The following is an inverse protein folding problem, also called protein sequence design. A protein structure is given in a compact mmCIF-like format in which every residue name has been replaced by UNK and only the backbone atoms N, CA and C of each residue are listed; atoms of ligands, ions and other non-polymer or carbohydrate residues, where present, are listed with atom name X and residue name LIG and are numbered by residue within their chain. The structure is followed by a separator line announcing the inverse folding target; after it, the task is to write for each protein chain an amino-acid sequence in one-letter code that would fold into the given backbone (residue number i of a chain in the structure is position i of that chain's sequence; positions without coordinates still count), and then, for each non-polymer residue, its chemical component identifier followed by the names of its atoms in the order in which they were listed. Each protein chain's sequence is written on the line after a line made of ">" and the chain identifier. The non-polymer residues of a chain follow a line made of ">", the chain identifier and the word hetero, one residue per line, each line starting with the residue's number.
data_IF_313848556071
#
_entry.id   IF_313848556071
#
_cell.length_a   1.000
_cell.length_b   1.000
_cell.length_c   1.000
_cell.angle_alpha   90.00
_cell.angle_beta   90.00
_cell.angle_gamma   90.00
#
_symmetry.space_group_name_H-M   'P 1'
#
loop_
_entity.id
_entity.type
_entity.pdbx_description
1 polymer ?
#
# COMPACT_ATOMS: atom_id res chain seq x y z
N UNK A 1 70.33 17.10 17.01
CA UNK A 1 68.75 18.40 17.48
C UNK A 1 67.97 17.57 16.80
N UNK A 2 66.76 17.19 17.12
CA UNK A 2 65.46 16.27 16.19
C UNK A 2 64.67 16.99 16.71
N UNK A 3 64.23 17.80 15.61
CA UNK A 3 62.61 18.36 15.91
C UNK A 3 61.43 17.34 15.41
N UNK A 4 61.36 16.97 16.39
CA UNK A 4 59.85 16.31 16.71
C UNK A 4 58.53 17.23 16.19
N UNK A 5 58.20 16.35 14.95
CA UNK A 5 56.90 16.89 14.06
C UNK A 5 55.87 16.15 14.78
N UNK A 6 54.75 17.00 15.54
CA UNK A 6 53.71 16.23 16.26
C UNK A 6 52.71 16.34 15.46
N UNK A 7 51.77 15.28 14.79
CA UNK A 7 50.43 15.25 13.81
C UNK A 7 49.33 15.97 14.53
N UNK A 8 48.78 17.14 14.01
CA UNK A 8 47.98 17.84 14.51
C UNK A 8 46.99 16.84 14.65
N UNK A 9 46.37 16.78 15.43
CA UNK A 9 44.72 16.17 15.52
C UNK A 9 44.04 16.93 14.46
N UNK A 10 43.21 16.71 13.80
CA UNK A 10 42.34 17.05 13.13
C UNK A 10 41.16 16.67 13.93
N UNK A 11 40.60 17.90 14.79
CA UNK A 11 39.07 16.97 16.02
C UNK A 11 38.34 16.53 14.61
N UNK A 12 37.89 15.55 14.67
CA UNK A 12 36.64 14.69 14.01
C UNK A 12 35.41 15.85 13.72
N UNK A 13 35.10 16.07 12.50
CA UNK A 13 34.24 17.03 12.09
C UNK A 13 32.73 15.07 12.18
N UNK A 14 32.14 15.30 13.66
CA UNK A 14 31.45 13.92 14.15
C UNK A 14 30.37 14.21 12.62
N UNK A 15 29.86 12.94 11.81
CA UNK A 15 29.18 13.30 10.93
C UNK A 15 27.74 13.20 11.40
N UNK A 16 27.51 13.00 13.11
CA UNK A 16 26.08 12.82 13.34
C UNK A 16 25.54 14.09 14.03
N UNK A 17 25.78 14.98 13.62
CA UNK A 17 25.18 16.19 13.98
C UNK A 17 24.12 16.84 13.15
N UNK A 18 22.83 16.13 12.98
CA UNK A 18 22.18 16.40 12.72
C UNK A 18 21.36 17.64 12.66
N UNK A 19 21.47 18.80 11.81
CA UNK A 19 20.69 19.78 12.31
C UNK A 19 19.23 19.93 12.62
N UNK A 20 18.76 20.51 13.49
CA UNK A 20 17.86 20.30 13.70
C UNK A 20 16.88 21.19 12.90
N UNK A 21 15.40 20.50 12.13
CA UNK A 21 14.90 21.39 11.60
C UNK A 21 14.22 22.40 12.05
N UNK A 22 13.72 23.42 11.16
CA UNK A 22 13.72 24.95 11.50
C UNK A 22 12.20 25.47 11.61
N UNK A 23 11.49 23.83 10.37
CA UNK A 23 10.01 24.71 10.99
C UNK A 23 9.38 23.06 10.94
N UNK A 24 7.69 22.87 11.62
CA UNK A 24 7.12 21.72 11.44
C UNK A 24 6.78 21.03 10.58
N UNK A 25 6.71 21.41 9.37
CA UNK A 25 6.67 20.89 7.76
C UNK A 25 7.90 20.26 7.52
N UNK A 26 8.87 21.15 7.56
CA UNK A 26 10.52 20.47 7.48
C UNK A 26 10.56 19.14 8.50
N UNK A 27 10.28 19.23 9.55
CA UNK A 27 10.10 17.93 10.59
C UNK A 27 9.32 17.00 9.98
N UNK A 28 7.83 17.28 9.18
CA UNK A 28 7.37 16.58 9.14
C UNK A 28 7.51 15.35 7.22
N UNK A 29 8.55 16.64 6.72
CA UNK A 29 9.05 16.07 5.22
C UNK A 29 10.05 14.80 5.74
N UNK A 30 11.17 15.42 6.52
CA UNK A 30 11.78 14.52 7.38
C UNK A 30 11.79 13.23 7.67
N UNK A 31 10.83 12.70 8.74
CA UNK A 31 10.29 11.72 9.23
C UNK A 31 9.23 11.00 7.91
N UNK A 32 8.47 11.89 6.68
CA UNK A 32 7.96 10.83 5.73
C UNK A 32 8.92 10.05 4.81
N UNK A 33 10.37 10.61 4.43
CA UNK A 33 11.45 10.58 3.89
C UNK A 33 12.25 9.66 4.78
N UNK A 34 12.08 9.42 6.13
CA UNK A 34 12.68 8.61 6.88
C UNK A 34 11.41 7.23 6.61
N UNK A 35 10.50 7.13 6.95
CA UNK A 35 9.62 6.16 6.91
C UNK A 35 9.33 5.28 5.54
N UNK A 36 10.01 6.15 4.26
CA UNK A 36 10.17 5.85 3.13
C UNK A 36 11.04 4.70 2.82
N UNK A 37 12.22 5.06 3.26
CA UNK A 37 13.75 4.33 3.56
C UNK A 37 13.58 2.98 4.31
N UNK A 38 12.79 3.51 5.32
CA UNK A 38 12.22 1.98 6.02
C UNK A 38 11.44 0.96 5.87
N UNK A 39 10.68 1.28 4.72
CA UNK A 39 9.59 0.61 3.71
C UNK A 39 10.31 -0.21 3.14
N UNK A 40 11.30 0.80 2.25
CA UNK A 40 12.17 0.04 1.07
C UNK A 40 13.25 -0.96 1.68
N UNK A 41 14.00 -0.75 2.92
CA UNK A 41 14.81 -1.47 3.85
C UNK A 41 13.88 -2.52 3.70
N UNK A 42 12.50 -2.71 4.38
CA UNK A 42 11.69 -3.70 4.59
C UNK A 42 11.72 -4.68 3.78
N UNK A 43 11.01 -4.30 2.27
CA UNK A 43 10.48 -4.94 1.34
C UNK A 43 11.84 -5.28 0.54
N UNK A 44 13.00 -4.85 0.78
CA UNK A 44 14.53 -5.49 0.60
C UNK A 44 14.57 -6.89 1.28
N UNK A 45 14.29 -6.17 2.62
CA UNK A 45 14.38 -7.76 3.48
C UNK A 45 13.57 -8.81 3.23
N UNK A 46 11.90 -8.06 2.90
CA UNK A 46 11.23 -9.41 2.87
C UNK A 46 11.42 -10.06 1.09
N UNK A 47 12.08 -9.67 0.19
CA UNK A 47 12.75 -10.12 -1.39
C UNK A 47 13.73 -11.23 -0.87
N UNK A 48 14.98 -10.90 0.08
CA UNK A 48 15.87 -11.52 0.94
C UNK A 48 15.46 -12.74 1.26
N UNK A 49 13.93 -12.75 1.95
CA UNK A 49 13.41 -13.85 2.85
C UNK A 49 13.07 -14.66 1.80
N UNK A 50 12.40 -14.51 0.45
CA UNK A 50 11.30 -15.13 0.00
C UNK A 50 12.46 -15.45 -1.30
N UNK A 51 13.96 -15.19 -1.47
CA UNK A 51 15.01 -15.82 -2.40
C UNK A 51 15.64 -17.10 -1.55
N UNK A 52 15.73 -16.52 0.13
CA UNK A 52 16.34 -17.77 0.66
C UNK A 52 15.36 -18.69 1.08
N UNK A 53 13.93 -18.29 0.96
CA UNK A 53 13.17 -19.73 1.34
C UNK A 53 12.95 -20.63 0.18
N UNK A 54 13.19 -19.58 -0.96
CA UNK A 54 13.09 -20.53 -2.50
C UNK A 54 14.44 -21.32 -2.80
N UNK A 55 15.59 -20.62 -2.57
CA UNK A 55 16.83 -21.59 -2.63
C UNK A 55 16.95 -22.87 -1.79
N UNK A 56 16.63 -22.65 -0.33
CA UNK A 56 16.30 -23.71 0.96
C UNK A 56 15.71 -24.88 0.23
N UNK A 57 14.03 -24.34 -0.46
CA UNK A 57 13.30 -25.32 -0.69
C UNK A 57 13.43 -26.42 -2.28
N UNK A 58 13.99 -25.13 -3.29
CA UNK A 58 13.99 -25.88 -4.78
C UNK A 58 15.34 -26.32 -5.04
N UNK A 59 16.44 -25.37 -4.27
CA UNK A 59 17.60 -25.01 -4.83
C UNK A 59 17.81 -23.91 -6.03
N UNK A 60 16.62 -23.35 -6.37
CA UNK A 60 16.98 -22.65 -7.27
C UNK A 60 16.58 -21.11 -6.41
N UNK A 61 17.22 -19.88 -7.49
CA UNK A 61 16.28 -18.86 -6.98
C UNK A 61 15.34 -18.18 -7.43
N UNK A 62 14.30 -17.47 -6.30
CA UNK A 62 13.46 -16.36 -6.48
C UNK A 62 12.80 -16.60 -7.94
N UNK A 63 13.75 -15.96 -8.74
CA UNK A 63 13.61 -15.03 -10.03
C UNK A 63 13.14 -16.89 -11.34
N UNK A 64 13.29 -17.47 -10.80
CA UNK A 64 13.04 -18.78 -11.46
C UNK A 64 11.67 -19.65 -10.72
N UNK A 65 11.36 -19.83 -9.92
CA UNK A 65 10.54 -20.10 -8.79
C UNK A 65 8.72 -19.55 -8.93
N UNK A 66 7.86 -20.25 -8.77
CA UNK A 66 6.35 -19.95 -8.76
C UNK A 66 6.22 -18.37 -7.96
N UNK A 67 7.32 -17.93 -7.48
CA UNK A 67 6.93 -16.57 -6.14
C UNK A 67 7.30 -15.98 -7.24
N UNK A 68 8.42 -15.55 -8.14
CA UNK A 68 8.90 -14.83 -9.06
C UNK A 68 8.31 -13.54 -9.66
N UNK A 69 6.69 -13.59 -9.89
CA UNK A 69 5.73 -12.54 -9.86
C UNK A 69 5.82 -11.94 -8.40
N UNK A 70 5.54 -12.35 -7.29
CA UNK A 70 5.74 -11.94 -6.11
C UNK A 70 7.07 -10.95 -5.83
N UNK A 71 8.41 -11.53 -5.98
CA UNK A 71 9.53 -10.81 -6.37
C UNK A 71 9.74 -9.84 -7.36
N UNK A 72 9.56 -9.71 -8.19
CA UNK A 72 9.07 -8.25 -8.86
C UNK A 72 8.74 -7.37 -8.72
N UNK A 73 7.21 -8.21 -8.01
CA UNK A 73 6.47 -6.60 -7.20
C UNK A 73 7.34 -6.14 -6.08
N UNK A 74 8.17 -6.88 -5.46
CA UNK A 74 8.67 -5.96 -4.36
C UNK A 74 9.84 -5.14 -5.19
N UNK A 75 10.40 -5.82 -6.07
CA UNK A 75 11.81 -4.67 -6.69
C UNK A 75 10.95 -3.57 -7.14
N UNK A 76 9.81 -3.90 -7.87
CA UNK A 76 8.85 -2.67 -8.36
C UNK A 76 8.68 -1.57 -7.24
N UNK A 77 8.02 -2.49 -6.18
CA UNK A 77 7.64 -0.83 -5.16
C UNK A 77 9.43 -0.64 -4.02
N UNK A 78 10.10 -1.45 -3.77
CA UNK A 78 11.40 -0.80 -3.76
C UNK A 78 11.59 0.28 -4.50
N UNK A 79 11.59 0.39 -5.88
CA UNK A 79 12.27 1.03 -7.17
C UNK A 79 11.39 2.33 -6.80
N UNK A 80 10.12 1.78 -6.46
CA UNK A 80 9.25 3.51 -6.34
C UNK A 80 9.34 4.22 -5.21
N UNK A 81 9.85 3.30 -3.87
CA UNK A 81 10.29 4.28 -2.50
C UNK A 81 11.26 5.35 -2.48
N UNK A 82 11.95 4.77 -3.80
CA UNK A 82 13.15 5.56 -3.65
C UNK A 82 12.89 6.99 -3.81
N UNK A 83 13.57 8.54 -3.71
CA UNK A 83 13.53 9.89 -3.46
C UNK A 83 13.44 10.23 -4.65
N UNK A 84 14.21 9.70 -5.74
CA UNK A 84 14.39 9.98 -7.01
C UNK A 84 13.27 9.57 -8.30
N UNK A 85 11.91 8.84 -7.63
CA UNK A 85 10.97 8.55 -8.67
C UNK A 85 9.64 9.69 -8.45
N UNK A 86 9.78 10.65 -9.58
CA UNK A 86 8.43 11.89 -9.06
C UNK A 86 7.00 10.93 -9.75
N UNK A 87 6.82 9.79 -10.00
CA UNK A 87 5.65 8.99 -10.20
C UNK A 87 5.01 8.19 -8.94
N UNK A 88 5.62 8.14 -7.76
CA UNK A 88 5.01 7.22 -6.57
C UNK A 88 3.89 6.79 -6.40
N UNK A 89 2.72 7.87 -6.62
CA UNK A 89 1.21 8.08 -5.99
C UNK A 89 0.50 6.95 -7.36
N UNK A 90 0.79 6.79 -8.43
CA UNK A 90 0.53 5.99 -9.61
C UNK A 90 0.32 4.52 -9.56
N UNK A 91 1.98 4.32 -8.88
CA UNK A 91 1.93 2.98 -8.78
C UNK A 91 1.57 2.52 -7.49
N UNK A 92 1.58 3.08 -6.09
CA UNK A 92 1.00 2.60 -4.88
C UNK A 92 -0.54 2.88 -4.98
N UNK A 93 -1.09 3.52 -5.58
CA UNK A 93 -2.97 3.48 -6.26
C UNK A 93 -2.72 1.95 -6.90
N UNK A 94 -1.98 1.49 -8.31
CA UNK A 94 -2.41 0.58 -8.84
C UNK A 94 -1.99 -0.89 -8.01
N UNK A 95 -1.12 -0.84 -7.08
CA UNK A 95 -0.32 -1.94 -5.97
C UNK A 95 -1.91 -2.11 -5.19
N UNK A 96 -2.45 -0.82 -4.61
CA UNK A 96 -3.83 -1.55 -3.93
C UNK A 96 -5.08 -1.39 -5.10
N UNK A 97 -5.55 -1.46 -5.73
CA UNK A 97 -6.27 -1.91 -6.63
C UNK A 97 -6.19 -3.12 -6.84
N UNK A 98 -5.12 -3.41 -7.23
CA UNK A 98 -4.33 -5.09 -7.27
C UNK A 98 -4.72 -5.45 -5.79
N UNK A 99 -4.23 -5.42 -4.86
CA UNK A 99 -4.21 -5.53 -3.60
C UNK A 99 -5.71 -6.23 -3.56
N UNK A 100 -6.63 -5.32 -3.63
CA UNK A 100 -8.38 -5.18 -3.04
C UNK A 100 -8.59 -6.55 -4.39
N UNK A 101 -8.22 -6.28 -5.52
CA UNK A 101 -8.61 -7.89 -6.11
C UNK A 101 -7.97 -8.66 -5.91
N UNK A 102 -7.21 -9.10 -5.27
CA UNK A 102 -6.52 -10.54 -4.81
C UNK A 102 -7.45 -10.53 -3.37
N UNK A 103 -7.69 -9.59 -2.40
CA UNK A 103 -8.74 -9.43 -1.55
C UNK A 103 -10.22 -10.32 -1.72
N UNK A 104 -10.27 -10.06 -2.75
CA UNK A 104 -11.60 -10.47 -3.33
C UNK A 104 -11.73 -11.86 -3.86
N UNK A 105 -10.59 -12.16 -4.56
CA UNK A 105 -10.42 -13.85 -4.73
C UNK A 105 -10.38 -14.85 -3.70
N UNK A 106 -9.46 -13.75 -2.48
CA UNK A 106 -9.37 -14.61 -1.38
C UNK A 106 -10.62 -14.99 -0.57
N UNK A 107 -11.32 -14.10 -0.38
CA UNK A 107 -12.61 -14.05 -0.22
C UNK A 107 -13.34 -15.14 -0.51
N UNK A 108 -13.45 -15.06 -1.94
CA UNK A 108 -14.84 -16.10 -2.32
C UNK A 108 -13.94 -17.33 -2.19
N UNK A 109 -12.47 -17.47 -1.95
CA UNK A 109 -11.79 -18.88 -2.02
C UNK A 109 -12.34 -19.09 -0.17
N UNK A 110 -12.13 -18.22 0.83
CA UNK A 110 -12.19 -18.70 2.50
C UNK A 110 -13.46 -18.98 2.58
N UNK A 111 -14.78 -19.01 1.91
CA UNK A 111 -16.07 -19.30 2.21
C UNK A 111 -15.89 -20.86 1.65
N UNK A 112 -15.31 -22.07 1.04
CA UNK A 112 -14.95 -23.15 1.32
C UNK A 112 -13.26 -23.56 1.51
N UNK A 113 -12.37 -22.98 1.30
CA UNK A 113 -11.54 -23.32 1.99
C UNK A 113 -10.73 -22.52 3.19
N UNK A 114 -11.04 -23.37 4.77
CA UNK A 114 -10.44 -23.02 6.01
C UNK A 114 -9.05 -22.19 6.05
N UNK A 115 -8.02 -22.75 4.93
CA UNK A 115 -6.87 -22.39 4.81
C UNK A 115 -6.72 -20.92 4.76
N UNK A 116 -7.36 -20.96 3.57
CA UNK A 116 -7.43 -19.60 2.63
C UNK A 116 -7.29 -18.25 3.53
N UNK A 117 -8.01 -19.04 4.75
CA UNK A 117 -8.45 -17.67 5.58
C UNK A 117 -7.09 -16.90 6.12
N UNK A 118 -6.05 -17.67 6.28
CA UNK A 118 -4.89 -16.96 7.02
C UNK A 118 -4.95 -16.19 6.16
N UNK A 119 -3.97 -16.74 5.02
CA UNK A 119 -4.00 -15.85 3.38
C UNK A 119 -4.87 -14.28 3.63
N UNK A 120 -6.20 -14.76 3.49
CA UNK A 120 -7.08 -13.55 3.84
C UNK A 120 -6.54 -12.28 4.96
N UNK A 121 -6.38 -13.10 5.54
CA UNK A 121 -5.70 -12.03 7.01
C UNK A 121 -4.70 -11.22 6.95
N UNK A 122 -3.62 -11.80 6.10
CA UNK A 122 -2.48 -11.50 5.65
C UNK A 122 -2.36 -9.97 4.69
N UNK A 123 -3.51 -10.46 3.75
CA UNK A 123 -3.88 -9.78 2.28
C UNK A 123 -4.73 -7.94 3.31
N UNK A 124 -5.48 -8.34 4.26
CA UNK A 124 -6.02 -7.45 4.57
C UNK A 124 -4.93 -6.52 6.01
N UNK A 125 -4.22 -7.07 6.37
CA UNK A 125 -3.70 -6.67 6.91
C UNK A 125 -2.15 -5.82 6.84
N UNK A 126 -1.84 -6.14 5.48
CA UNK A 126 -1.26 -5.39 4.05
C UNK A 126 -1.76 -3.99 3.65
N UNK A 127 -3.46 -4.45 3.37
CA UNK A 127 -4.72 -3.14 3.48
C UNK A 127 -4.47 -2.24 4.52
N UNK A 128 -4.20 -2.29 5.45
CA UNK A 128 -4.46 -1.73 6.68
C UNK A 128 -3.07 -0.61 6.38
N UNK A 129 -1.91 -1.52 6.48
CA UNK A 129 -0.79 -0.40 6.37
C UNK A 129 -0.67 0.17 5.58
N UNK A 130 -1.09 -0.24 4.06
CA UNK A 130 -1.16 1.09 3.19
C UNK A 130 -2.08 2.33 3.35
N UNK A 131 -3.30 2.50 4.03
CA UNK A 131 -4.23 2.75 4.65
C UNK A 131 -3.47 3.66 6.04
N UNK A 132 -2.71 3.43 6.65
CA UNK A 132 -2.27 3.73 7.43
C UNK A 132 -1.06 4.93 6.67
N UNK A 133 -0.56 4.64 5.68
CA UNK A 133 0.48 5.74 4.92
C UNK A 133 -0.12 6.17 4.04
N UNK A 134 -1.24 6.62 4.19
CA UNK A 134 -2.19 7.42 3.29
C UNK A 134 -2.65 7.28 2.02
N UNK A 135 -2.26 6.16 1.55
CA UNK A 135 -2.49 5.39 0.29
C UNK A 135 -4.38 5.01 -0.11
N UNK A 136 -4.99 6.13 0.22
CA UNK A 136 -6.85 5.57 0.27
C UNK A 136 -7.01 5.20 -1.52
N UNK A 137 -7.25 4.24 -1.75
CA UNK A 137 -7.86 3.78 -2.73
C UNK A 137 -9.62 4.20 -2.75
N UNK A 138 -9.96 5.11 -3.26
CA UNK A 138 -11.68 4.99 -3.10
C UNK A 138 -11.96 3.84 -3.62
N UNK A 139 -12.67 3.13 -3.03
CA UNK A 139 -13.56 1.92 -3.86
C UNK A 139 -13.91 3.19 -4.67
N UNK A 140 -14.36 2.94 -5.83
CA UNK A 140 -15.48 3.87 -6.73
C UNK A 140 -16.30 3.23 -6.51
N UNK A 141 -17.49 4.04 -6.03
CA UNK A 141 -18.59 3.67 -5.73
C UNK A 141 -19.17 3.11 -7.38
N UNK A 142 -19.43 1.80 -7.36
CA UNK A 142 -20.13 1.66 -8.87
C UNK A 142 -20.95 2.90 -8.77
N UNK A 143 -20.94 3.76 -10.16
CA UNK A 143 -21.84 4.79 -10.38
C UNK A 143 -23.13 4.12 -10.31
N UNK A 144 -23.99 4.70 -9.46
CA UNK A 144 -25.49 4.33 -9.52
C UNK A 144 -25.66 4.28 -11.52
N UNK A 145 -25.79 2.57 -11.59
CA UNK A 145 -26.42 2.37 -12.49
C UNK A 145 -27.56 3.17 -12.92
N UNK A 146 -27.96 4.03 -13.80
CA UNK A 146 -29.09 4.42 -14.36
C UNK A 146 -29.73 2.89 -14.52
N UNK A 147 -31.21 3.07 -13.80
CA UNK A 147 -31.85 1.71 -13.71
C UNK A 147 -32.37 1.61 -15.38
N UNK A 148 -31.99 0.86 -15.56
CA UNK A 148 -32.30 0.07 -17.11
C UNK A 148 -33.46 0.96 -17.55
N UNK A 149 -33.51 1.80 -18.82
CA UNK A 149 -34.43 2.26 -19.21
C UNK A 149 -35.92 1.11 -19.57
N UNK A 150 -37.00 1.13 -18.84
CA UNK A 150 -37.75 0.54 -19.73
C UNK A 150 -38.55 0.62 -20.81
N UNK A 151 -38.96 0.03 -21.55
CA UNK A 151 -38.99 0.62 -23.08
C UNK A 151 -40.57 1.20 -22.90
N UNK A 152 -40.82 2.04 -23.25
CA UNK A 152 -41.85 2.91 -23.05
C UNK A 152 -42.73 2.17 -24.13
N UNK A 153 -43.89 1.47 -23.64
CA UNK A 153 -45.24 1.41 -24.63
C UNK A 153 -45.71 0.50 -23.11
N UNK A 154 -46.67 1.42 -22.83
CA UNK A 154 -48.23 1.03 -22.22
C UNK A 154 -48.61 2.10 -21.49
N UNK A 155 -49.88 2.35 -21.86
CA UNK A 155 -50.85 3.32 -21.73
C UNK A 155 -51.46 3.73 -19.90
N UNK A 156 -51.34 4.75 -19.80
CA UNK A 156 -51.48 5.18 -18.25
C UNK A 156 -53.03 5.13 -17.93
N UNK A 157 -53.73 4.12 -17.29
CA UNK A 157 -54.99 4.21 -16.16
C UNK A 157 -54.23 5.17 -14.93
N UNK A 158 -55.89 6.18 -15.09
CA UNK A 158 -55.77 6.83 -14.21
C UNK A 158 -55.95 6.40 -12.59
N UNK A 159 -55.55 7.76 -11.63
CA UNK A 159 -56.09 8.28 -10.03
C UNK A 159 -56.02 7.51 -8.78
N UNK A 160 -55.83 7.91 -8.23
CA UNK A 160 -56.17 7.82 -6.74
C UNK A 160 -55.46 7.56 -5.39
N UNK A 161 -54.57 7.88 -4.72
CA UNK A 161 -55.22 8.57 -2.98
C UNK A 161 -53.83 9.15 -2.46
N UNK A 162 -54.00 10.57 -2.07
CA UNK A 162 -53.41 10.84 -1.02
C UNK A 162 -53.57 10.66 0.22
N UNK A 163 -52.42 9.98 0.88
CA UNK A 163 -52.57 9.91 2.44
C UNK A 163 -51.73 10.61 3.26
N UNK A 164 -52.57 11.84 3.85
CA UNK A 164 -52.21 12.50 4.37
C UNK A 164 -51.24 11.55 5.91
N UNK A 165 -50.15 12.31 6.25
CA UNK A 165 -49.25 12.00 7.39
C UNK A 165 -50.41 12.82 8.34
N UNK A 166 -50.38 12.24 9.70
CA UNK A 166 -51.02 12.58 10.92
C UNK A 166 -49.65 12.88 12.04
N UNK A 167 -49.20 13.80 12.11
CA UNK A 167 -47.71 13.86 13.30
C UNK A 167 -48.79 13.58 14.77
N UNK A 168 -48.22 12.53 15.02
CA UNK A 168 -48.61 12.15 16.53
C UNK A 168 -47.46 12.76 17.12
N UNK A 169 -47.82 14.24 18.43
CA UNK A 169 -46.73 14.29 19.75
C UNK A 169 -47.56 13.21 20.80
N UNK A 170 -46.16 12.83 21.52
CA UNK A 170 -46.10 12.19 22.83
C UNK A 170 -45.05 12.16 23.33
#
# INVERSE_FOLDING_TARGET
>A
MATGSSPKHEAGRDPGRRTPPATPQEALARAQQHARRAAAEALEALHALIDATTLAASGEAAENSVLAPAAKLLEGLVADLQPSSSGSDGLLSSFAEALDAEIGRWEKRSQRDPDARAVLRAFLGVRELLWEMGVRTHPERGAPQPPPKAPTDRPRPARAARVQRVRVEG
#
